data_IF_085625533547
#
_entry.id   IF_085625533547
#
_cell.length_a   1.000
_cell.length_b   1.000
_cell.length_c   1.000
_cell.angle_alpha   90.00
_cell.angle_beta   90.00
_cell.angle_gamma   90.00
#
_symmetry.space_group_name_H-M   'P 1'
#
loop_
_entity.id
_entity.type
_entity.pdbx_description
1 polymer ?
#
# COMPACT_ATOMS: atom_id res chain seq x y z
N UNK A 1 -2.45 -20.16 -1.67
CA UNK A 1 -2.45 -19.24 -2.60
C UNK A 1 -1.07 -18.61 -2.88
N UNK A 2 -0.46 -18.13 -4.77
CA UNK A 2 0.62 -18.60 -4.94
C UNK A 2 0.84 -16.70 -5.11
N UNK A 3 1.84 -16.72 -4.97
CA UNK A 3 2.88 -14.75 -4.68
C UNK A 3 2.42 -14.56 -6.50
N UNK A 4 1.77 -13.47 -6.41
CA UNK A 4 0.60 -12.36 -8.03
C UNK A 4 1.86 -11.56 -8.75
N UNK A 5 2.15 -11.03 -9.27
CA UNK A 5 2.53 -9.89 -10.06
C UNK A 5 1.38 -9.21 -10.05
N UNK A 6 0.99 -7.85 -9.51
CA UNK A 6 -0.29 -7.13 -10.23
C UNK A 6 0.15 -5.93 -11.21
N UNK A 7 -0.58 -4.97 -11.70
CA UNK A 7 -0.25 -3.79 -12.50
C UNK A 7 -1.41 -3.53 -12.48
N UNK A 8 -1.38 -2.16 -12.25
CA UNK A 8 -2.41 -1.18 -11.74
C UNK A 8 -1.91 0.09 -12.76
N UNK A 9 -3.12 1.19 -13.13
CA UNK A 9 -2.58 2.35 -13.79
C UNK A 9 -3.31 3.34 -12.82
N UNK A 10 -2.89 4.33 -12.57
CA UNK A 10 -3.26 5.54 -12.06
C UNK A 10 -4.35 5.84 -12.73
N UNK A 11 -5.60 6.57 -12.27
CA UNK A 11 -6.48 7.01 -12.75
C UNK A 11 -6.68 8.38 -13.42
N UNK A 12 -6.00 9.30 -12.57
CA UNK A 12 -5.47 10.63 -12.92
C UNK A 12 -3.95 10.66 -12.92
N UNK A 13 -3.49 11.85 -14.10
CA UNK A 13 -1.71 12.61 -14.62
C UNK A 13 -0.73 12.77 -13.31
N UNK A 14 -0.42 11.80 -12.63
CA UNK A 14 0.24 12.05 -11.66
C UNK A 14 1.37 11.31 -12.17
N UNK A 15 2.51 11.89 -12.31
CA UNK A 15 3.89 12.13 -12.95
C UNK A 15 4.44 11.62 -12.17
N UNK A 16 5.85 10.71 -11.75
CA UNK A 16 6.47 9.90 -11.14
C UNK A 16 7.56 11.02 -10.17
N UNK A 17 7.26 12.61 -10.30
CA UNK A 17 7.96 13.30 -9.40
C UNK A 17 6.72 13.72 -8.86
N UNK A 18 5.53 13.89 -8.93
CA UNK A 18 4.56 14.02 -7.72
C UNK A 18 3.71 12.68 -7.13
N UNK A 19 3.96 11.58 -7.52
CA UNK A 19 4.33 10.21 -6.96
C UNK A 19 5.21 10.13 -5.52
N UNK A 20 6.54 10.83 -6.13
CA UNK A 20 7.62 11.13 -5.05
C UNK A 20 7.83 11.81 -4.16
N UNK A 21 7.17 12.95 -4.34
CA UNK A 21 6.64 13.98 -3.55
C UNK A 21 5.68 13.87 -2.23
N UNK A 22 4.43 13.15 -2.63
CA UNK A 22 3.69 12.47 -1.87
C UNK A 22 3.89 11.52 -1.31
N UNK A 23 4.87 10.66 -1.66
CA UNK A 23 5.33 9.56 -0.99
C UNK A 23 7.05 9.22 0.02
N UNK A 24 7.18 10.53 -0.09
CA UNK A 24 9.04 10.71 0.59
C UNK A 24 8.36 11.38 1.53
N UNK A 25 9.08 10.32 3.11
CA UNK A 25 8.35 10.29 4.13
C UNK A 25 6.85 10.77 4.79
N UNK A 26 6.60 9.81 3.49
CA UNK A 26 4.69 9.60 4.42
C UNK A 26 4.98 8.87 5.68
N UNK A 27 4.54 8.99 6.48
CA UNK A 27 3.92 8.42 7.69
C UNK A 27 2.36 9.01 8.41
N UNK A 28 1.82 7.99 8.50
CA UNK A 28 0.00 8.16 9.49
C UNK A 28 -0.04 7.10 10.55
N UNK A 29 -0.50 7.84 11.51
CA UNK A 29 -0.33 7.24 12.84
C UNK A 29 -1.96 7.30 12.73
N UNK A 30 -2.31 5.99 13.45
CA UNK A 30 -4.04 5.85 13.87
C UNK A 30 -4.16 5.54 15.08
N UNK A 31 -5.29 5.96 15.76
CA UNK A 31 -5.79 4.96 16.93
C UNK A 31 -6.79 4.14 17.03
N UNK A 32 -6.09 2.95 17.66
CA UNK A 32 -7.57 2.12 17.44
C UNK A 32 -7.68 1.99 19.00
N UNK A 33 -9.15 1.93 19.06
CA UNK A 33 -9.59 1.98 20.34
C UNK A 33 -10.95 1.03 20.36
N UNK A 34 -10.90 -0.32 21.57
CA UNK A 34 -11.75 -1.25 21.39
C UNK A 34 -11.77 -1.75 22.58
N UNK A 35 -12.98 -1.46 23.63
CA UNK A 35 -13.05 -1.75 24.68
C UNK A 35 -11.76 -0.98 25.88
N UNK A 36 -11.36 -1.56 26.09
CA UNK A 36 -10.12 -1.00 26.94
C UNK A 36 -8.30 -1.37 26.47
N UNK A 37 -8.80 -1.77 25.32
CA UNK A 37 -7.28 -2.09 24.26
C UNK A 37 -7.56 -0.82 23.36
N UNK A 38 -6.54 0.10 23.41
CA UNK A 38 -5.68 1.43 22.94
C UNK A 38 -4.45 0.88 22.08
N UNK A 39 -4.36 1.17 20.74
CA UNK A 39 -3.12 0.52 20.07
C UNK A 39 -2.78 1.60 18.87
N UNK A 40 -1.95 1.80 18.83
CA UNK A 40 -1.27 2.99 17.91
C UNK A 40 -0.59 1.93 16.02
N UNK A 41 -1.71 2.24 15.60
CA UNK A 41 -1.13 1.54 14.20
C UNK A 41 -0.56 2.76 13.30
N UNK A 42 0.55 2.28 12.60
CA UNK A 42 1.66 2.83 11.84
C UNK A 42 1.30 2.70 10.32
N UNK A 43 1.12 3.25 9.44
CA UNK A 43 1.19 3.44 7.71
C UNK A 43 2.62 4.12 7.63
N UNK A 44 3.79 3.18 6.62
CA UNK A 44 5.02 4.43 6.26
C UNK A 44 5.49 4.07 5.17
N UNK A 45 5.84 4.71 4.24
CA UNK A 45 6.46 4.53 3.34
C UNK A 45 8.07 4.58 3.44
N UNK A 46 8.88 3.81 3.78
CA UNK A 46 9.97 3.33 3.63
C UNK A 46 11.19 3.00 2.24
N UNK A 47 12.39 2.91 2.19
CA UNK A 47 13.07 2.90 1.04
C UNK A 47 12.82 3.35 -0.38
N UNK A 48 12.08 4.83 -0.20
CA UNK A 48 11.68 5.23 -1.64
C UNK A 48 13.00 5.59 -2.26
N UNK A 49 13.00 5.40 -3.48
CA UNK A 49 13.91 5.58 -4.26
C UNK A 49 13.77 5.61 -6.07
N UNK A 50 14.77 6.50 -6.57
CA UNK A 50 14.21 6.49 -8.02
C UNK A 50 15.24 5.33 -8.55
N UNK A 51 15.53 4.25 -9.85
CA UNK A 51 15.67 3.46 -10.83
C UNK A 51 15.88 3.60 -12.26
N UNK A 52 16.54 3.47 -12.63
CA UNK A 52 16.25 2.80 -13.87
C UNK A 52 14.76 2.92 -14.45
N UNK A 53 13.87 2.38 -13.73
CA UNK A 53 12.89 1.40 -13.79
C UNK A 53 11.38 2.70 -13.78
N UNK A 54 12.01 3.36 -12.85
CA UNK A 54 11.21 4.08 -12.34
C UNK A 54 11.38 4.36 -10.64
N UNK A 55 10.03 4.75 -9.95
CA UNK A 55 10.23 4.95 -8.48
C UNK A 55 9.80 3.75 -7.36
N UNK A 56 10.69 3.28 -6.52
CA UNK A 56 10.73 1.89 -6.02
C UNK A 56 10.79 2.48 -4.39
N UNK A 57 10.09 1.44 -3.88
CA UNK A 57 9.97 1.97 -2.16
C UNK A 57 8.92 0.65 -1.39
N UNK A 58 8.98 0.62 -0.35
CA UNK A 58 8.27 -0.59 0.57
C UNK A 58 6.97 0.43 1.09
N UNK A 59 6.06 -0.20 1.09
CA UNK A 59 4.72 0.36 2.23
C UNK A 59 5.11 -0.51 3.36
N UNK A 60 4.93 -0.27 4.58
CA UNK A 60 4.48 -0.43 5.59
C UNK A 60 3.23 -0.47 6.48
N UNK A 61 2.56 -1.05 6.68
CA UNK A 61 1.40 -0.95 7.52
C UNK A 61 0.78 -1.87 8.49
N UNK A 62 0.55 -1.04 9.48
CA UNK A 62 -0.09 -2.03 10.55
C UNK A 62 -1.76 -2.96 10.17
N UNK A 63 -1.99 -3.13 10.94
CA UNK A 63 -3.45 -3.57 11.32
C UNK A 63 -3.62 -4.68 12.55
N UNK A 64 -4.88 -4.59 13.29
CA UNK A 64 -5.17 -5.38 14.30
C UNK A 64 -5.32 -6.44 13.94
N UNK A 65 -4.84 -7.58 14.62
CA UNK A 65 -5.48 -8.87 14.21
C UNK A 65 -5.80 -9.35 15.72
N UNK A 66 -6.77 -9.83 15.77
CA UNK A 66 -7.87 -10.85 17.34
C UNK A 66 -7.13 -12.41 17.66
N UNK A 67 -6.67 -12.37 18.56
CA UNK A 67 -6.11 -13.40 19.05
C UNK A 67 -7.04 -14.17 19.91
N UNK A 68 -7.36 -15.56 19.58
CA UNK A 68 -7.63 -16.05 20.70
C UNK A 68 -6.81 -16.31 21.83
N UNK A 69 -6.97 -15.90 22.87
CA UNK A 69 -6.52 -16.44 24.47
C UNK A 69 -7.39 -17.06 25.75
N UNK A 70 -6.95 -17.86 25.76
CA UNK A 70 -7.85 -18.98 27.07
C UNK A 70 -9.57 -18.37 27.26
N UNK A 71 -10.48 -18.52 25.91
CA UNK A 71 -11.23 -17.69 25.98
C UNK A 71 -11.40 -16.39 25.49
N UNK A 72 -10.56 -15.47 25.29
CA UNK A 72 -10.81 -13.94 25.51
C UNK A 72 -9.66 -13.70 24.03
N UNK A 73 -10.59 -12.71 23.35
CA UNK A 73 -10.16 -11.96 22.04
C UNK A 73 -8.78 -10.91 22.34
N UNK A 74 -7.48 -11.05 22.04
CA UNK A 74 -6.61 -10.05 22.54
C UNK A 74 -6.80 -9.21 21.04
N UNK A 75 -6.96 -8.01 21.14
CA UNK A 75 -5.97 -7.40 19.51
C UNK A 75 -4.39 -7.08 19.63
N UNK A 76 -4.32 -7.17 18.80
CA UNK A 76 -2.83 -6.97 18.60
C UNK A 76 -1.73 -6.40 17.35
N UNK A 77 -1.03 -5.69 17.12
CA UNK A 77 -0.71 -5.53 15.80
C UNK A 77 0.27 -6.03 15.07
N UNK A 78 0.08 -6.41 13.90
CA UNK A 78 0.21 -7.13 12.77
C UNK A 78 1.07 -6.06 11.47
N UNK A 79 2.67 -5.99 11.62
CA UNK A 79 2.87 -5.27 10.22
C UNK A 79 2.92 -6.28 9.31
N UNK A 80 2.41 -5.42 8.19
CA UNK A 80 2.66 -5.99 6.95
C UNK A 80 3.33 -4.95 5.68
N UNK A 81 4.29 -5.83 5.21
CA UNK A 81 5.46 -5.24 4.41
C UNK A 81 5.29 -5.65 2.73
N UNK A 82 5.50 -4.48 1.94
CA UNK A 82 5.24 -4.73 0.11
C UNK A 82 6.07 -4.14 -0.51
N UNK A 83 6.71 -4.20 -1.42
CA UNK A 83 7.50 -3.92 -2.11
C UNK A 83 6.35 -3.06 -3.49
N UNK A 84 6.77 -1.72 -3.82
CA UNK A 84 6.27 -1.74 -4.88
C UNK A 84 7.30 -0.90 -5.87
N UNK A 85 6.62 -0.64 -6.91
CA UNK A 85 7.26 0.13 -7.98
C UNK A 85 6.26 0.69 -8.98
N UNK A 86 6.39 2.37 -8.51
CA UNK A 86 6.06 3.33 -10.21
C UNK A 86 6.46 3.12 -11.10
N UNK A 87 6.43 2.62 -12.55
CA UNK A 87 6.98 3.21 -13.68
C UNK A 87 5.90 3.80 -14.52
N UNK A 88 6.88 4.43 -15.62
CA UNK A 88 5.86 5.11 -17.04
C UNK A 88 6.02 4.37 -17.74
N UNK A 89 4.82 4.11 -18.99
CA UNK A 89 5.13 2.90 -19.89
C UNK A 89 3.91 3.56 -20.55
N UNK A 90 4.22 3.77 -22.00
CA UNK A 90 3.41 4.82 -23.15
C UNK A 90 2.76 6.13 -22.80
N UNK A 91 3.73 6.84 -21.37
CA UNK A 91 3.27 8.05 -21.20
C UNK A 91 1.88 8.42 -19.66
N UNK A 92 1.86 6.72 -19.28
CA UNK A 92 1.11 6.47 -17.93
C UNK A 92 1.90 6.14 -16.76
N UNK A 93 1.48 6.29 -15.86
CA UNK A 93 2.25 6.08 -14.57
C UNK A 93 1.76 4.41 -14.17
N UNK A 94 1.95 3.69 -14.25
CA UNK A 94 1.59 2.23 -13.35
C UNK A 94 2.32 2.05 -12.30
N UNK A 95 1.48 1.14 -11.54
CA UNK A 95 1.96 0.53 -9.89
C UNK A 95 1.59 -0.99 -10.60
N UNK A 96 3.17 -1.57 -9.95
CA UNK A 96 3.56 -3.22 -10.13
C UNK A 96 3.69 -3.43 -8.11
N UNK A 97 3.05 -4.37 -7.89
CA UNK A 97 2.89 -4.62 -6.87
C UNK A 97 3.01 -6.31 -7.17
N UNK A 98 4.42 -7.08 -6.12
CA UNK A 98 4.53 -8.14 -6.29
C UNK A 98 4.09 -9.09 -4.60
N UNK A 99 2.55 -9.56 -4.87
CA UNK A 99 1.96 -10.16 -3.32
C UNK A 99 1.00 -11.03 -3.67
N UNK A 100 0.29 -11.50 -2.76
CA UNK A 100 -0.72 -12.22 -2.82
C UNK A 100 -2.00 -11.13 -3.09
N UNK A 101 -2.84 -11.99 -4.14
CA UNK A 101 -3.97 -10.94 -4.68
C UNK A 101 -4.30 -10.12 -3.90
N UNK A 102 -4.82 -10.59 -2.42
CA UNK A 102 -6.02 -9.23 -1.60
C UNK A 102 -4.99 -8.33 -1.34
N UNK A 103 -3.47 -9.02 -0.53
CA UNK A 103 -2.58 -7.76 -0.34
C UNK A 103 -2.19 -6.77 -1.51
N UNK A 104 -2.11 -7.27 -2.72
CA UNK A 104 -1.94 -6.27 -3.79
C UNK A 104 -3.08 -4.93 -3.94
N UNK A 105 -4.21 -5.73 -3.82
CA UNK A 105 -5.28 -4.97 -3.71
C UNK A 105 -5.38 -4.32 -2.85
N UNK A 106 -5.03 -4.71 -1.41
CA UNK A 106 -5.26 -3.40 -0.12
C UNK A 106 -3.85 -2.83 -0.56
N UNK A 107 -2.87 -3.07 -1.03
CA UNK A 107 -2.08 -1.95 -1.35
C UNK A 107 -1.82 -0.50 -2.04
N UNK A 108 -2.54 -1.30 -3.04
CA UNK A 108 -3.20 -0.09 -4.06
C UNK A 108 -4.02 1.22 -3.72
N UNK A 109 -5.08 0.27 -2.69
CA UNK A 109 -6.07 0.93 -1.89
C UNK A 109 -5.53 1.57 -1.37
N UNK A 110 -4.35 1.62 -0.43
CA UNK A 110 -3.45 2.71 0.30
C UNK A 110 -2.76 3.28 -0.10
N UNK A 111 -2.21 3.00 -1.33
CA UNK A 111 -1.27 4.23 -2.20
C UNK A 111 -2.64 5.04 -2.69
N UNK A 112 -3.58 4.61 -3.37
CA UNK A 112 -5.01 5.76 -3.48
C UNK A 112 -4.87 6.30 -2.76
N UNK A 113 -5.72 6.32 -1.11
CA UNK A 113 -5.42 7.31 -0.63
C UNK A 113 -4.48 7.89 -0.01
N UNK A 114 -3.29 7.48 -0.37
CA UNK A 114 -2.02 8.40 -0.10
C UNK A 114 -1.97 9.23 -0.88
N UNK A 115 -1.97 8.99 -2.45
CA UNK A 115 -1.78 9.79 -3.33
C UNK A 115 -3.23 10.47 -3.60
N UNK A 116 -4.50 10.15 -3.87
CA UNK A 116 -5.40 10.87 -4.08
C UNK A 116 -6.91 11.24 -3.16
N UNK A 117 -5.91 11.38 -1.64
CA UNK A 117 -7.26 11.80 -0.60
C UNK A 117 -8.56 10.66 -1.10
N UNK A 118 -8.55 9.67 -1.37
CA UNK A 118 -9.31 8.77 -1.96
C UNK A 118 -9.27 7.48 -2.37
N UNK A 119 -10.30 6.24 -2.51
CA UNK A 119 -10.27 5.47 -2.75
C UNK A 119 -10.70 5.23 -4.81
N UNK A 120 -10.01 4.45 -5.66
CA UNK A 120 -10.16 4.21 -6.92
C UNK A 120 -9.56 5.35 -8.01
N UNK A 121 -8.18 5.94 -7.08
CA UNK A 121 -7.21 6.73 -8.07
C UNK A 121 -6.66 5.66 -8.32
N UNK A 122 -5.93 4.42 -8.36
CA UNK A 122 -5.48 3.73 -8.40
C UNK A 122 -6.28 2.54 -9.15
N UNK A 123 -6.24 1.77 -10.53
CA UNK A 123 -8.06 0.93 -11.17
C UNK A 123 -6.53 -0.55 -11.36
N UNK A 124 -7.32 -1.69 -11.23
CA UNK A 124 -6.80 -2.68 -12.13
C UNK A 124 -7.11 -2.47 -13.46
N UNK A 125 -5.61 -3.38 -13.84
CA UNK A 125 -5.56 -3.70 -15.71
C UNK A 125 -5.85 -4.73 -15.71
N UNK A 126 -6.65 -4.79 -16.39
CA UNK A 126 -6.78 -6.65 -17.38
C UNK A 126 -5.25 -6.20 -18.30
N UNK A 127 -4.53 -7.30 -18.09
CA UNK A 127 -3.37 -7.49 -19.72
C UNK A 127 -4.14 -8.66 -20.17
N UNK A 128 -4.92 -8.46 -21.46
CA UNK A 128 -5.67 -9.71 -22.21
C UNK A 128 -4.77 -10.88 -22.31
N UNK A 129 -5.20 -12.46 -22.67
CA UNK A 129 -4.42 -13.65 -22.67
C UNK A 129 -3.91 -13.55 -24.29
#
# INVERSE_FOLDING_TARGET
MVLAGKVYKLAEELGLEGVEEKLKGYRREEEFSEGDHRLELLTEVERLSRTGLGLEGVLSYDRVLWIPRRGELIPTIRTYTAPFLFSTFRGQTLLVVVEKKHRADRLADLLSEILFEGVGGILEVRIPP
#
